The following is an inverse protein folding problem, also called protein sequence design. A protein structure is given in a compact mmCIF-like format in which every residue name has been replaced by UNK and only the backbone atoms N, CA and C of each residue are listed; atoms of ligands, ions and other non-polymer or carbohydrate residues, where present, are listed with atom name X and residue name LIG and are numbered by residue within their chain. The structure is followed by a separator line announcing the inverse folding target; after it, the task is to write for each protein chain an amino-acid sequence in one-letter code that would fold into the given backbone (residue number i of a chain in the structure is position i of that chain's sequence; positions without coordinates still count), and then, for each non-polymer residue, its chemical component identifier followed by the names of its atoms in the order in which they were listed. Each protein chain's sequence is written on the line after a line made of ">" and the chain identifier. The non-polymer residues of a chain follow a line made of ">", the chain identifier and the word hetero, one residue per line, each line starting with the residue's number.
data_IF_759841674157
#
_entry.id   IF_759841674157
#
_cell.length_a   1.000
_cell.length_b   1.000
_cell.length_c   1.000
_cell.angle_alpha   90.00
_cell.angle_beta   90.00
_cell.angle_gamma   90.00
#
_symmetry.space_group_name_H-M   'P 1'
#
loop_
_entity.id
_entity.type
_entity.pdbx_description
1 polymer ?
#
# COMPACT_ATOMS: atom_id res chain seq x y z
N UNK A 1 3.26 -7.31 -17.02
CA UNK A 1 3.41 -6.42 -15.85
C UNK A 1 1.95 -6.18 -15.07
N UNK A 2 1.43 -6.20 -14.17
CA UNK A 2 0.05 -5.68 -13.94
C UNK A 2 0.34 -4.13 -13.53
N UNK A 3 -0.77 -2.99 -14.10
CA UNK A 3 -1.05 -1.87 -14.09
C UNK A 3 -1.50 -0.78 -12.60
N UNK A 4 -2.40 -2.07 -12.04
CA UNK A 4 -2.93 -1.89 -10.73
C UNK A 4 -2.16 -0.39 -9.81
N UNK A 5 -1.03 -0.68 -10.04
CA UNK A 5 -0.65 0.22 -8.37
C UNK A 5 0.11 1.42 -9.43
N UNK A 6 -0.55 1.97 -10.60
CA UNK A 6 0.27 2.69 -11.53
C UNK A 6 -1.07 3.93 -11.96
N UNK A 7 -0.63 5.31 -11.84
CA UNK A 7 -1.65 6.21 -12.44
C UNK A 7 -3.02 6.35 -12.20
N UNK A 8 -3.60 6.05 -13.24
CA UNK A 8 -4.71 6.36 -12.79
C UNK A 8 -6.02 5.73 -12.05
N UNK A 9 -5.79 4.54 -11.90
CA UNK A 9 -6.09 3.47 -10.57
C UNK A 9 -5.93 3.98 -9.20
N UNK A 10 -4.70 5.11 -9.14
CA UNK A 10 -4.44 5.57 -7.75
C UNK A 10 -4.90 6.95 -7.56
N UNK A 11 -5.63 7.56 -8.69
CA UNK A 11 -6.05 9.06 -8.48
C UNK A 11 -7.40 9.28 -8.55
N UNK A 12 -8.01 7.64 -8.55
CA UNK A 12 -9.46 8.11 -8.11
C UNK A 12 -9.52 7.21 -6.06
N UNK A 13 -8.74 7.12 -5.67
CA UNK A 13 -8.09 6.46 -4.28
C UNK A 13 -7.57 8.21 -3.41
N UNK A 14 -8.49 8.08 -1.82
CA UNK A 14 -7.77 9.23 -1.38
C UNK A 14 -6.58 9.98 -1.39
N UNK A 15 -6.19 10.52 -1.64
CA UNK A 15 -5.01 10.98 -1.47
C UNK A 15 -4.08 10.86 -2.38
N UNK A 16 -4.68 10.20 -3.40
CA UNK A 16 -3.80 9.40 -4.32
C UNK A 16 -3.32 8.14 -3.56
N UNK A 17 -4.00 7.14 -2.78
CA UNK A 17 -3.81 6.20 -2.01
C UNK A 17 -2.46 6.50 -0.71
N UNK A 18 -1.98 7.65 -0.76
CA UNK A 18 -0.75 7.77 0.23
C UNK A 18 -1.67 8.04 1.40
N UNK A 19 -0.77 7.06 2.44
CA UNK A 19 -0.99 7.09 3.78
C UNK A 19 0.71 7.02 4.74
N UNK A 20 0.22 6.68 5.92
CA UNK A 20 1.48 5.86 6.92
C UNK A 20 1.40 4.31 6.91
N UNK A 21 2.40 3.87 6.47
CA UNK A 21 2.36 2.94 6.35
C UNK A 21 3.02 1.83 7.68
N UNK A 22 2.01 0.95 8.04
CA UNK A 22 1.12 0.09 9.33
C UNK A 22 3.21 -0.19 9.86
N UNK A 23 3.96 -0.76 9.03
CA UNK A 23 5.12 -1.41 8.92
C UNK A 23 6.11 -0.98 9.29
N UNK A 24 6.38 0.14 8.63
CA UNK A 24 7.49 0.95 8.56
C UNK A 24 7.26 2.66 8.54
N UNK A 25 6.33 3.40 9.13
CA UNK A 25 5.85 4.53 9.98
C UNK A 25 6.40 5.23 8.57
N UNK A 26 6.18 5.51 8.10
CA UNK A 26 6.61 6.03 6.60
C UNK A 26 5.59 6.78 6.13
N UNK A 27 5.35 8.21 6.42
CA UNK A 27 4.25 8.96 5.77
C UNK A 27 4.29 9.02 4.29
N UNK A 28 2.89 9.84 3.99
CA UNK A 28 3.26 10.10 2.13
C UNK A 28 3.58 9.02 1.50
N UNK A 29 3.69 8.01 1.53
CA UNK A 29 3.51 6.78 0.87
C UNK A 29 2.56 5.59 0.75
N UNK A 30 2.72 4.79 -0.46
CA UNK A 30 1.45 4.39 -1.34
C UNK A 30 1.20 3.46 -0.75
N UNK A 31 0.16 3.01 0.18
CA UNK A 31 -0.91 2.28 0.94
C UNK A 31 -1.17 0.81 -0.39
N UNK A 32 -0.74 0.18 -1.26
CA UNK A 32 -1.41 -0.31 -2.60
C UNK A 32 -0.80 -1.75 -2.79
N UNK A 33 -0.35 -2.25 -1.77
CA UNK A 33 0.49 -4.04 -1.64
C UNK A 33 -0.53 -4.70 -0.29
N UNK A 34 -1.13 -5.82 -1.18
CA UNK A 34 -2.03 -6.25 0.00
C UNK A 34 -0.05 -7.38 0.93
N UNK A 35 -0.67 -7.19 2.26
CA UNK A 35 0.26 -7.87 3.06
C UNK A 35 -0.40 -8.86 4.27
N UNK A 36 -0.34 -10.01 4.26
CA UNK A 36 -1.19 -10.66 5.40
C UNK A 36 -0.11 -10.69 6.48
N UNK A 37 -1.09 -10.06 7.88
CA UNK A 37 -0.42 -10.69 9.22
C UNK A 37 -0.49 -11.97 9.25
N UNK A 38 0.17 -11.98 10.40
CA UNK A 38 -0.45 -13.11 11.19
C UNK A 38 -1.33 -13.59 11.90
N UNK A 39 -2.53 -12.44 12.22
CA UNK A 39 -3.58 -12.13 12.73
C UNK A 39 -4.71 -12.54 11.27
N UNK A 40 -4.32 -13.28 10.21
CA UNK A 40 -5.13 -13.28 9.13
C UNK A 40 -5.58 -12.38 8.46
N UNK A 41 -5.28 -11.01 8.72
CA UNK A 41 -6.10 -9.88 8.38
C UNK A 41 -5.59 -9.28 7.16
N UNK A 42 -5.62 -8.73 5.83
CA UNK A 42 -5.52 -8.15 4.79
C UNK A 42 -5.01 -6.69 4.98
N UNK A 43 -3.42 -5.94 5.26
CA UNK A 43 -3.44 -4.44 5.36
C UNK A 43 -3.04 -4.34 3.83
N UNK A 44 -3.36 -3.25 3.90
CA UNK A 44 -2.33 -1.77 2.39
C UNK A 44 -1.40 -1.92 3.00
N UNK A 45 -0.13 -1.79 2.91
CA UNK A 45 1.46 -1.73 3.19
C UNK A 45 2.17 -1.23 1.55
N UNK A 46 2.84 -0.15 2.38
CA UNK A 46 4.16 0.14 1.01
C UNK A 46 4.70 -0.79 0.44
N UNK A 47 5.29 -0.29 -0.72
CA UNK A 47 6.02 -0.96 -1.80
C UNK A 47 7.19 -1.89 -0.91
N UNK A 48 8.37 -1.33 -0.03
CA UNK A 48 9.21 -2.18 0.78
C UNK A 48 8.94 -2.74 1.56
N UNK A 49 7.83 -2.71 2.02
CA UNK A 49 7.13 -3.73 3.19
C UNK A 49 6.31 -5.15 2.54
N UNK A 50 5.83 -5.00 1.17
CA UNK A 50 5.54 -6.23 0.72
C UNK A 50 6.57 -7.21 0.79
N UNK A 51 7.79 -7.33 0.89
CA UNK A 51 8.48 -8.58 0.74
C UNK A 51 9.32 -8.72 2.22
N UNK A 52 8.54 -7.65 2.94
CA UNK A 52 9.26 -8.50 4.48
C UNK A 52 8.12 -9.16 4.94
#
# INVERSE_FOLDING_TARGET
>A
MAKRNRGKTISYLPSNGRGTCPLCERTGIKLLYPHKTETNQTIKVCKNCRHK
#
